data_IF_564928222059
#
_entry.id   IF_564928222059
#
_cell.length_a   1.000
_cell.length_b   1.000
_cell.length_c   1.000
_cell.angle_alpha   90.00
_cell.angle_beta   90.00
_cell.angle_gamma   90.00
#
_symmetry.space_group_name_H-M   'P 1'
#
loop_
_entity.id
_entity.type
_entity.pdbx_description
1 polymer ?
#
# COMPACT_ATOMS: atom_id res chain seq x y z
N UNK A 1 -13.54 13.91 -15.73
CA UNK A 1 -13.39 12.42 -15.91
C UNK A 1 -12.08 11.56 -16.40
N UNK A 2 -11.91 10.72 -16.01
CA UNK A 2 -11.01 9.71 -16.95
C UNK A 2 -11.59 8.71 -17.45
N UNK A 3 -10.93 8.68 -18.44
CA UNK A 3 -11.54 7.56 -19.29
C UNK A 3 -11.03 6.17 -19.62
N UNK A 4 -10.21 6.13 -18.80
CA UNK A 4 -9.35 4.99 -18.33
C UNK A 4 -9.57 4.64 -16.13
N UNK A 5 -11.22 4.00 -16.57
CA UNK A 5 -11.67 3.17 -15.44
C UNK A 5 -10.81 2.36 -14.80
N UNK A 6 -10.02 1.15 -15.65
CA UNK A 6 -9.15 0.37 -14.89
C UNK A 6 -7.79 1.21 -14.19
N UNK A 7 -7.03 1.98 -14.73
CA UNK A 7 -6.61 2.96 -14.12
C UNK A 7 -7.21 3.76 -12.87
N UNK A 8 -8.22 4.18 -12.38
CA UNK A 8 -8.63 4.78 -11.55
C UNK A 8 -9.19 3.44 -10.39
N UNK A 9 -9.49 2.38 -11.09
CA UNK A 9 -10.43 1.23 -9.79
C UNK A 9 -8.76 0.72 -9.23
N UNK A 10 -7.75 0.74 -10.39
CA UNK A 10 -6.57 0.16 -9.49
C UNK A 10 -5.89 1.07 -8.88
N UNK A 11 -5.37 2.61 -9.22
CA UNK A 11 -4.85 3.29 -8.05
C UNK A 11 -5.90 3.15 -6.67
N UNK A 12 -7.58 3.37 -7.07
CA UNK A 12 -7.85 3.18 -5.55
C UNK A 12 -7.72 1.91 -4.70
N UNK A 13 -7.57 0.96 -5.02
CA UNK A 13 -7.65 -0.55 -4.48
C UNK A 13 -6.24 -0.14 -3.69
N UNK A 14 -4.68 -0.14 -4.62
CA UNK A 14 -3.80 -0.19 -4.40
C UNK A 14 -3.09 0.96 -3.35
N UNK A 15 -3.72 2.32 -3.50
CA UNK A 15 -3.47 3.33 -2.61
C UNK A 15 -4.07 2.49 -0.93
N UNK A 16 -4.91 1.93 -0.76
CA UNK A 16 -5.49 1.85 0.53
C UNK A 16 -4.86 0.68 1.27
N UNK A 17 -4.23 -0.24 0.20
CA UNK A 17 -2.91 -0.94 0.97
C UNK A 17 -1.67 -0.70 1.06
N UNK A 18 -1.02 0.22 0.55
CA UNK A 18 -0.13 1.07 0.42
C UNK A 18 0.14 2.17 1.69
N UNK A 19 -1.17 2.52 2.15
CA UNK A 19 -1.14 3.72 3.70
C UNK A 19 -1.56 2.72 4.55
N UNK A 20 -1.99 1.40 4.34
CA UNK A 20 -1.50 0.56 5.98
C UNK A 20 0.14 0.21 5.85
N UNK A 21 0.72 -0.27 4.88
CA UNK A 21 2.28 -0.02 4.81
C UNK A 21 2.95 1.14 5.58
N UNK A 22 2.25 2.35 5.11
CA UNK A 22 2.85 4.01 5.71
C UNK A 22 2.32 3.96 7.26
N UNK A 23 1.41 3.64 7.85
CA UNK A 23 0.77 3.65 8.79
C UNK A 23 1.62 2.58 9.90
N UNK A 24 2.10 1.31 9.36
CA UNK A 24 3.17 0.44 9.87
C UNK A 24 4.60 1.10 9.66
N UNK A 25 5.09 1.53 9.08
CA UNK A 25 6.42 2.14 8.94
C UNK A 25 6.65 3.42 10.01
N UNK A 26 4.97 4.50 9.82
CA UNK A 26 5.09 5.35 11.04
C UNK A 26 5.34 4.91 12.81
N UNK A 27 4.12 3.95 12.72
CA UNK A 27 4.06 3.60 13.94
C UNK A 27 5.49 2.65 14.59
N UNK A 28 6.20 2.34 13.73
CA UNK A 28 7.55 1.65 13.78
C UNK A 28 8.97 2.88 14.32
N UNK A 29 8.41 4.09 13.95
CA UNK A 29 8.58 5.32 14.69
C UNK A 29 10.16 5.68 13.04
N UNK A 30 10.29 4.98 12.04
CA UNK A 30 10.88 5.46 10.61
C UNK A 30 10.86 6.62 10.02
N UNK A 31 9.43 7.60 10.12
CA UNK A 31 9.55 8.67 10.36
C UNK A 31 9.41 8.85 8.53
N UNK A 32 9.17 10.30 8.28
CA UNK A 32 8.97 11.24 6.93
C UNK A 32 9.37 10.14 5.63
N UNK A 33 10.56 10.61 6.06
CA UNK A 33 11.61 10.54 4.86
C UNK A 33 11.11 8.63 4.25
N UNK A 34 11.43 7.87 4.98
CA UNK A 34 10.58 6.42 5.06
C UNK A 34 9.42 6.36 4.42
N UNK A 35 8.43 6.94 4.85
CA UNK A 35 6.97 7.13 4.51
C UNK A 35 7.14 7.34 2.58
N UNK A 36 7.96 8.76 2.76
CA UNK A 36 8.24 9.40 1.40
C UNK A 36 8.68 7.87 0.46
N UNK A 37 9.96 7.44 0.60
CA UNK A 37 10.40 6.40 0.24
C UNK A 37 9.41 4.85 -0.54
N UNK A 38 8.53 4.96 0.49
CA UNK A 38 7.64 3.85 0.39
C UNK A 38 6.32 4.11 -0.52
N UNK A 39 5.98 5.27 -0.63
CA UNK A 39 5.07 6.32 -1.40
C UNK A 39 5.42 6.03 -2.66
N UNK A 40 6.86 6.57 -2.93
CA UNK A 40 7.70 6.15 -4.27
C UNK A 40 7.88 5.37 -4.85
N UNK A 41 7.97 4.44 -4.04
CA UNK A 41 8.40 2.66 -4.31
C UNK A 41 6.55 2.13 -4.74
N UNK A 42 6.06 2.40 -3.99
CA UNK A 42 4.56 2.02 -4.07
C UNK A 42 3.80 2.53 -5.33
N UNK A 43 3.97 3.84 -5.98
CA UNK A 43 3.26 4.50 -7.17
C UNK A 43 4.29 3.82 -8.10
N UNK A 44 5.04 2.93 -8.16
CA UNK A 44 6.04 1.87 -9.00
C UNK A 44 5.57 0.95 -9.04
N UNK A 45 5.04 0.19 -8.32
CA UNK A 45 4.07 -1.25 -7.99
C UNK A 45 2.87 -0.70 -8.52
N UNK A 46 1.45 0.03 -8.19
CA UNK A 46 0.76 0.35 -8.73
C UNK A 46 0.83 0.41 -10.10
N UNK A 47 1.57 1.21 -10.98
CA UNK A 47 1.86 1.54 -11.98
C UNK A 47 2.21 0.49 -13.14
N UNK A 48 3.43 -0.03 -12.67
CA UNK A 48 3.27 -2.05 -12.50
C UNK A 48 1.68 -2.79 -13.27
N UNK A 49 1.83 -2.78 -11.90
CA UNK A 49 0.15 -3.70 -11.74
C UNK A 49 -0.65 -2.99 -12.70
N UNK A 50 -0.92 -1.87 -12.87
CA UNK A 50 -1.88 -1.19 -13.73
C UNK A 50 -1.82 -1.75 -15.03
N UNK A 51 -0.37 -1.03 -15.87
CA UNK A 51 -0.08 -1.33 -16.85
C UNK A 51 -0.18 -2.72 -17.19
N UNK A 52 0.20 -3.62 -16.80
CA UNK A 52 0.04 -5.36 -17.13
C UNK A 52 -1.61 -5.89 -17.18
N UNK A 53 -2.63 -5.48 -16.61
CA UNK A 53 -3.91 -5.21 -16.66
C UNK A 53 -4.34 -4.19 -17.39
N UNK A 54 -4.11 -3.13 -18.71
CA UNK A 54 -4.27 -2.81 -19.65
C UNK A 54 -4.68 -1.51 -19.32
N UNK A 55 -4.31 -0.86 -17.75
CA UNK A 55 -4.34 0.72 -17.86
C UNK A 55 -3.68 1.50 -18.37
N UNK A 56 -3.84 2.62 -17.96
CA UNK A 56 -2.65 3.77 -19.06
C UNK A 56 -1.79 4.40 -18.10
N UNK A 57 -0.96 4.31 -18.09
CA UNK A 57 0.38 5.02 -17.21
C UNK A 57 0.20 6.45 -16.46
N UNK A 58 -0.57 7.49 -17.57
CA UNK A 58 -0.60 8.75 -17.08
C UNK A 58 -1.94 8.75 -16.03
N UNK A 59 -2.61 7.96 -15.91
CA UNK A 59 -3.74 7.95 -14.47
C UNK A 59 -3.11 7.59 -13.57
N UNK A 60 -2.08 7.07 -13.09
CA UNK A 60 -1.14 6.61 -12.17
C UNK A 60 -0.88 8.51 -11.83
N UNK A 61 -0.34 8.99 -12.43
CA UNK A 61 0.33 10.89 -12.56
C UNK A 61 -0.29 11.44 -11.74
N UNK A 62 -1.83 10.82 -12.00
CA UNK A 62 -2.94 12.34 -11.88
C UNK A 62 -3.36 12.24 -10.53
N UNK A 63 -4.45 12.71 -10.13
CA UNK A 63 -5.15 12.53 -8.38
C UNK A 63 -5.76 11.23 -8.71
N UNK A 64 -5.88 10.54 -9.13
CA UNK A 64 -6.80 9.03 -8.88
C UNK A 64 -5.13 8.20 -8.44
N UNK A 65 -3.90 8.13 -9.07
CA UNK A 65 -2.82 7.22 -8.63
C UNK A 65 -2.16 8.44 -7.16
N UNK A 66 -1.25 9.15 -8.20
CA UNK A 66 -0.14 10.12 -7.20
C UNK A 66 -0.90 10.58 -6.26
N UNK A 67 -1.86 11.56 -6.07
CA UNK A 67 -2.68 12.26 -5.66
C UNK A 67 -3.17 11.84 -4.59
N UNK A 68 -3.96 11.02 -4.43
CA UNK A 68 -4.87 10.15 -3.91
C UNK A 68 -3.74 9.10 -2.84
N UNK A 69 -2.55 8.97 -3.41
CA UNK A 69 -1.75 7.79 -2.31
C UNK A 69 -1.10 8.78 -1.40
N UNK A 70 -0.54 9.76 -2.11
CA UNK A 70 -0.13 10.43 -0.68
C UNK A 70 -0.89 11.23 0.33
N UNK A 71 -2.26 11.69 -0.44
CA UNK A 71 -3.06 11.92 0.72
C UNK A 71 -3.25 11.10 1.66
N UNK A 72 -3.69 9.48 1.18
CA UNK A 72 -4.22 8.68 2.19
C UNK A 72 -2.80 8.26 2.91
N UNK A 73 -1.81 8.29 2.72
CA UNK A 73 -0.48 7.75 3.02
C UNK A 73 -0.49 9.06 4.43
N UNK A 74 -0.75 10.03 4.55
CA UNK A 74 0.15 11.67 5.38
C UNK A 74 -1.38 11.97 5.92
N UNK A 75 -2.53 11.68 5.40
CA UNK A 75 -3.55 12.04 6.37
C UNK A 75 -3.86 11.11 7.59
N UNK A 76 -3.72 12.19 9.01
CA UNK A 76 -4.73 11.19 10.01
C UNK A 76 -5.81 10.55 9.79
N UNK A 77 -6.74 11.20 9.28
CA UNK A 77 -7.91 10.23 9.47
C UNK A 77 -8.25 9.64 8.47
N UNK A 78 -6.82 9.12 7.45
CA UNK A 78 -7.08 7.77 6.74
C UNK A 78 -7.03 6.53 7.74
N UNK A 79 -8.69 5.64 7.68
CA UNK A 79 -8.70 4.61 7.98
C UNK A 79 -7.63 3.80 7.87
N UNK A 80 -7.61 3.18 6.81
CA UNK A 80 -5.78 2.58 5.92
C UNK A 80 -4.40 2.93 6.90
N UNK A 81 -4.35 3.61 7.08
CA UNK A 81 -3.01 4.51 8.00
C UNK A 81 -3.32 4.18 9.17
N UNK A 82 -4.29 4.62 10.27
CA UNK A 82 -4.53 4.41 10.66
C UNK A 82 -4.71 2.94 11.41
N UNK A 83 -5.10 1.89 10.44
CA UNK A 83 -4.74 0.55 10.62
C UNK A 83 -3.77 -0.19 10.96
N UNK A 84 -2.80 0.40 9.94
CA UNK A 84 -1.26 0.34 9.97
C UNK A 84 -0.52 0.96 11.21
N UNK A 85 -1.08 2.01 11.74
CA UNK A 85 -0.63 2.47 13.16
C UNK A 85 -0.51 1.40 13.91
N UNK A 86 -2.11 1.06 14.39
CA UNK A 86 -2.58 -0.14 15.26
C UNK A 86 -2.04 -1.50 15.03
N UNK A 87 -1.26 -1.64 14.20
CA UNK A 87 -0.69 -3.16 13.90
C UNK A 87 0.73 -2.82 14.23
N UNK A 88 0.80 -1.32 14.30
CA UNK A 88 2.48 -1.42 14.77
C UNK A 88 3.07 -1.47 15.88
N UNK A 89 1.42 -0.63 16.33
CA UNK A 89 1.52 -1.01 17.97
C UNK A 89 1.60 -2.47 18.79
N UNK A 90 0.92 -3.55 18.25
CA UNK A 90 1.40 -4.74 18.43
C UNK A 90 -0.42 -5.55 18.76
N UNK A 91 -0.87 -4.67 18.10
CA UNK A 91 -2.93 -5.57 17.85
C UNK A 91 -3.00 -6.34 16.61
N UNK A 92 -3.41 -7.12 16.89
CA UNK A 92 -4.01 -8.31 16.20
C UNK A 92 -5.31 -7.41 14.98
N UNK A 93 -4.90 -7.78 13.47
CA UNK A 93 -5.83 -7.29 12.84
C UNK A 93 -7.24 -6.94 13.05
N UNK A 94 -7.70 -8.12 13.99
CA UNK A 94 -9.08 -8.23 13.98
C UNK A 94 -9.48 -7.19 15.35
N UNK A 95 -8.35 -7.18 16.29
CA UNK A 95 -8.65 -6.03 16.94
C UNK A 95 -9.00 -4.43 16.55
N UNK A 96 -7.68 -3.80 15.43
CA UNK A 96 -7.82 -3.13 15.21
C UNK A 96 -8.73 -2.43 14.30
N UNK A 97 -9.40 -3.34 13.71
CA UNK A 97 -10.32 -3.33 12.62
C UNK A 97 -11.94 -2.87 13.57
N UNK A 98 -11.94 -4.04 14.77
CA UNK A 98 -12.36 -3.72 15.82
C UNK A 98 -12.52 -2.08 16.51
N UNK A 99 -11.28 -1.54 16.77
CA UNK A 99 -10.84 -0.22 17.24
C UNK A 99 -11.21 0.67 15.91
N UNK A 100 -11.17 0.65 14.78
CA UNK A 100 -11.33 1.76 13.74
C UNK A 100 -13.17 1.57 13.66
N UNK A 101 -13.57 0.97 14.01
CA UNK A 101 -15.33 0.83 13.92
C UNK A 101 -16.04 0.93 12.84
N UNK A 102 -15.02 1.14 11.57
CA UNK A 102 -15.56 1.22 10.02
C UNK A 102 -14.62 0.01 9.04
N UNK A 103 -15.21 0.46 8.05
CA UNK A 103 -14.67 -0.33 6.96
C UNK A 103 -12.86 0.02 6.21
N UNK A 104 -12.61 -0.69 6.88
CA UNK A 104 -10.55 -0.26 5.88
C UNK A 104 -10.38 -1.17 5.05
N UNK A 105 -10.43 -0.64 4.31
CA UNK A 105 -10.68 -0.64 2.22
C UNK A 105 -9.29 -1.97 2.12
N UNK A 106 -8.27 -1.14 2.80
CA UNK A 106 -7.02 -1.34 3.08
C UNK A 106 -6.94 -2.94 3.05
N UNK A 107 -7.40 -3.91 3.93
CA UNK A 107 -7.29 -5.14 4.42
C UNK A 107 -8.06 -5.71 3.44
N UNK A 108 -8.79 -5.81 2.86
CA UNK A 108 -9.60 -6.27 1.85
C UNK A 108 -9.24 -6.01 0.68
N UNK A 109 -8.38 -5.15 0.39
CA UNK A 109 -7.63 -4.74 -0.87
C UNK A 109 -6.41 -5.47 -0.93
N UNK A 110 -5.59 -5.55 0.41
CA UNK A 110 -4.54 -6.57 0.11
C UNK A 110 -4.83 -7.67 -0.21
N UNK A 111 -5.64 -8.48 -0.14
CA UNK A 111 -5.84 -9.84 -0.35
C UNK A 111 -6.39 -10.02 -2.18
N UNK A 112 -6.88 -9.18 -2.10
CA UNK A 112 -7.20 -9.20 -3.50
C UNK A 112 -6.11 -9.19 -4.72
N UNK A 113 -5.46 -7.43 -4.09
CA UNK A 113 -4.09 -7.39 -5.04
C UNK A 113 -2.67 -8.35 -4.82
N UNK A 114 -3.14 -9.63 -3.91
CA UNK A 114 -2.02 -10.45 -4.01
C UNK A 114 -2.45 -12.17 -5.39
N UNK A 115 -3.81 -11.73 -5.16
CA UNK A 115 -4.54 -12.80 -6.03
C UNK A 115 -3.88 -12.47 -7.41
N UNK A 116 -4.41 -10.65 -8.07
CA UNK A 116 -4.19 -10.29 -8.99
C UNK A 116 -2.92 -10.29 -9.57
N UNK A 117 -2.19 -9.89 -8.86
CA UNK A 117 -0.62 -9.76 -9.15
C UNK A 117 0.21 -10.58 -9.27
N UNK A 118 -0.32 -11.99 -8.51
CA UNK A 118 0.10 -13.42 -8.97
C UNK A 118 -0.56 -14.01 -9.93
N UNK A 119 -1.55 -13.59 -10.72
CA UNK A 119 -1.97 -14.27 -11.99
C UNK A 119 -2.05 -12.98 -13.08
N UNK A 120 -1.36 -12.13 -12.95
CA UNK A 120 -0.37 -11.11 -13.83
C UNK A 120 0.72 -11.33 -13.52
N UNK A 121 1.63 -11.75 -12.88
CA UNK A 121 3.24 -12.43 -13.06
C UNK A 121 3.34 -11.07 -12.51
N UNK A 122 3.02 -10.05 -11.74
CA UNK A 122 3.54 -8.74 -11.59
C UNK A 122 3.95 -9.01 -9.74
N UNK A 123 5.51 -8.40 -9.82
CA UNK A 123 6.03 -8.34 -8.26
C UNK A 123 5.07 -7.35 -7.77
N UNK A 124 4.66 -7.21 -6.45
CA UNK A 124 4.61 -6.13 -5.59
C UNK A 124 4.63 -6.13 -4.17
N UNK A 125 6.10 -5.73 -3.96
CA UNK A 125 6.71 -6.07 -2.82
C UNK A 125 5.98 -5.31 -1.50
N UNK A 126 5.83 -4.29 -1.39
CA UNK A 126 5.14 -3.42 -0.56
C UNK A 126 3.13 -4.27 -0.58
N UNK A 127 2.73 -4.56 -1.72
CA UNK A 127 1.43 -5.13 -1.44
C UNK A 127 1.53 -6.42 -0.73
N UNK A 128 2.31 -7.08 -1.33
CA UNK A 128 2.87 -8.15 -0.92
C UNK A 128 3.56 -7.78 0.93
N UNK A 129 4.45 -7.40 1.07
CA UNK A 129 4.55 -7.06 2.43
C UNK A 129 3.18 -7.07 3.05
N UNK A 130 2.39 -5.98 2.90
CA UNK A 130 1.02 -5.54 3.49
C UNK A 130 -0.31 -6.87 3.94
N UNK A 131 0.38 -7.77 2.52
CA UNK A 131 -0.67 -9.40 2.69
C UNK A 131 -0.50 -10.38 3.97
N UNK A 132 1.11 -10.30 3.84
CA UNK A 132 1.66 -11.06 4.90
C UNK A 132 1.32 -10.67 6.29
N UNK A 133 1.74 -9.27 6.38
CA UNK A 133 1.56 -8.89 7.55
C UNK A 133 -0.19 -9.21 8.05
N UNK A 134 -1.08 -9.00 7.09
CA UNK A 134 -2.47 -9.17 7.44
C UNK A 134 -2.98 -10.78 7.33
N UNK A 135 -2.23 -11.72 6.86
CA UNK A 135 -3.41 -12.94 6.42
C UNK A 135 -1.96 -14.08 6.36
N UNK A 136 -0.31 -13.54 6.84
CA UNK A 136 -0.15 -14.72 7.27
C UNK A 136 1.19 -14.52 8.48
N UNK A 137 0.53 -13.49 9.43
CA UNK A 137 0.70 -13.18 10.77
C UNK A 137 2.35 -12.80 10.34
N UNK A 138 2.75 -11.90 9.18
CA UNK A 138 3.97 -11.60 9.66
C UNK A 138 4.30 -10.82 10.75
N UNK A 139 5.46 -10.04 11.41
CA UNK A 139 5.59 -9.37 12.59
C UNK A 139 5.78 -8.05 11.70
N UNK A 140 5.14 -7.21 11.78
CA UNK A 140 5.33 -5.59 11.55
C UNK A 140 6.63 -5.09 11.43
N UNK A 141 7.27 -5.16 12.65
CA UNK A 141 8.50 -5.16 12.19
C UNK A 141 9.47 -5.86 11.42
N UNK A 142 9.59 -7.34 11.32
CA UNK A 142 10.11 -8.08 10.09
C UNK A 142 9.76 -7.42 9.10
N UNK A 143 8.32 -7.34 8.85
CA UNK A 143 7.59 -6.68 7.28
C UNK A 143 8.51 -5.49 6.89
N UNK A 144 8.81 -4.57 7.42
CA UNK A 144 9.18 -3.31 7.79
C UNK A 144 10.77 -2.91 7.13
N UNK A 145 11.44 -4.30 8.12
CA UNK A 145 13.02 -4.56 7.79
C UNK A 145 13.12 -4.90 6.91
N UNK A 146 12.15 -5.72 6.36
CA UNK A 146 12.67 -6.72 4.89
C UNK A 146 12.67 -5.64 3.52
N UNK A 147 11.51 -4.58 3.94
CA UNK A 147 11.13 -3.64 2.94
C UNK A 147 12.71 -2.71 2.70
N UNK A 148 13.20 -1.77 4.12
CA UNK A 148 14.43 -1.05 3.95
C UNK A 148 15.60 -1.91 3.49
N UNK A 149 15.65 -3.02 3.73
CA UNK A 149 17.24 -3.95 3.74
C UNK A 149 17.00 -4.23 1.91
N UNK A 150 15.72 -4.16 1.33
CA UNK A 150 16.35 -4.57 -0.10
C UNK A 150 16.22 -3.45 -0.77
N UNK A 151 18.00 -3.55 -1.38
CA UNK A 151 18.78 -2.45 -2.54
C UNK A 151 17.80 -1.78 -2.81
N UNK A 152 17.71 -0.13 -2.91
CA UNK A 152 17.19 0.94 -4.02
C UNK A 152 17.83 0.36 -5.06
N UNK A 153 17.10 -0.59 -6.22
CA UNK A 153 17.51 -0.64 -7.33
C UNK A 153 17.54 0.77 -7.93
N UNK A 154 18.67 0.87 -9.07
CA UNK A 154 18.55 2.86 -8.91
C UNK A 154 17.34 3.23 -10.18
N UNK A 155 17.01 4.59 -9.73
CA UNK A 155 15.50 4.96 -10.11
C UNK A 155 15.65 5.47 -11.25
N UNK A 156 16.54 4.98 -12.18
CA UNK A 156 16.80 5.14 -13.84
C UNK A 156 17.44 3.85 -15.04
N UNK A 157 16.06 3.31 -15.24
CA UNK A 157 16.24 2.92 -16.72
C UNK A 157 14.37 2.36 -17.11
#
# INVERSE_FOLDING_TARGET
TSTDIMGVEIGGAVKNALAVGAGLSDGLGFGANTRVALITRGLKEMTRLGVALGAQRDTFMGLAGLGDLVLTCTDDQSRNRRFGLLLAAGRTAQAALAEIGQAVEGYAAAGAIHEVAARAGVEMPLCEMAYRVLYQHLPAKEAVRSLMSRPIKAEAE
#
